data_IF_766765015686
#
_entry.id   IF_766765015686
#
_cell.length_a   1.000
_cell.length_b   1.000
_cell.length_c   1.000
_cell.angle_alpha   90.00
_cell.angle_beta   90.00
_cell.angle_gamma   90.00
#
_symmetry.space_group_name_H-M   'P 1'
#
loop_
_entity.id
_entity.type
_entity.pdbx_description
1 polymer ?
#
# COMPACT_ATOMS: atom_id res chain seq x y z
N UNK A 1 22.98 66.07 -56.21
CA UNK A 1 21.13 65.65 -55.15
C UNK A 1 21.37 64.00 -54.78
N UNK A 2 22.22 63.71 -53.94
CA UNK A 2 21.82 62.16 -53.48
C UNK A 2 20.45 62.11 -51.98
N UNK A 3 19.65 61.82 -52.50
CA UNK A 3 18.61 61.19 -51.38
C UNK A 3 19.50 60.09 -50.95
N UNK A 4 19.63 60.12 -49.34
CA UNK A 4 20.10 59.09 -48.23
C UNK A 4 18.65 57.83 -47.50
N UNK A 5 18.51 57.14 -48.36
CA UNK A 5 17.21 56.65 -47.71
C UNK A 5 17.50 55.66 -46.74
N UNK A 6 17.10 56.21 -45.14
CA UNK A 6 17.06 55.29 -44.10
C UNK A 6 16.67 53.97 -44.03
N UNK A 7 17.07 52.91 -43.81
CA UNK A 7 17.12 51.75 -43.75
C UNK A 7 16.85 50.95 -41.71
N UNK A 8 15.43 51.14 -41.62
CA UNK A 8 15.26 50.95 -39.75
C UNK A 8 15.07 49.60 -40.12
N UNK A 9 16.17 48.93 -39.44
CA UNK A 9 16.37 47.58 -38.76
C UNK A 9 15.56 47.37 -37.83
N UNK A 10 14.29 46.82 -37.63
CA UNK A 10 13.90 46.08 -36.89
C UNK A 10 14.08 44.97 -36.31
N UNK A 11 14.51 45.11 -34.95
CA UNK A 11 15.27 43.97 -34.04
C UNK A 11 13.77 42.87 -33.53
N UNK A 12 14.24 41.92 -34.35
CA UNK A 12 12.95 41.25 -33.60
C UNK A 12 13.48 40.19 -32.64
N UNK A 13 13.33 40.85 -31.27
CA UNK A 13 13.26 40.07 -29.70
C UNK A 13 12.76 38.37 -30.08
N UNK A 14 13.44 37.57 -30.07
CA UNK A 14 12.69 36.39 -29.77
C UNK A 14 13.15 35.89 -28.40
N UNK A 15 11.62 36.00 -27.36
CA UNK A 15 11.90 35.70 -26.19
C UNK A 15 11.77 34.11 -26.22
N UNK A 16 12.72 33.56 -26.01
CA UNK A 16 12.92 31.88 -25.18
C UNK A 16 12.02 31.98 -23.95
N UNK A 17 10.70 31.65 -23.95
CA UNK A 17 9.91 31.43 -22.91
C UNK A 17 11.08 29.75 -22.50
N UNK A 18 11.53 29.80 -21.46
CA UNK A 18 12.57 28.52 -20.64
C UNK A 18 11.33 27.92 -19.96
N UNK A 19 10.46 27.43 -20.32
CA UNK A 19 9.55 26.16 -19.56
C UNK A 19 10.54 25.20 -18.72
N UNK A 20 10.83 25.69 -17.30
CA UNK A 20 11.50 24.62 -16.19
C UNK A 20 10.35 23.45 -16.57
N UNK A 21 11.38 22.40 -16.86
CA UNK A 21 10.52 21.27 -16.89
C UNK A 21 10.83 20.63 -14.92
N UNK A 22 9.96 20.24 -14.63
CA UNK A 22 10.29 19.79 -13.47
C UNK A 22 10.84 18.39 -13.62
N UNK A 23 12.18 19.13 -12.48
CA UNK A 23 12.91 17.65 -12.31
C UNK A 23 12.64 16.24 -11.79
N UNK A 24 13.50 15.01 -12.07
CA UNK A 24 13.04 14.20 -11.68
C UNK A 24 12.32 14.15 -10.11
N UNK A 25 12.91 14.91 -9.10
CA UNK A 25 12.77 15.10 -7.99
C UNK A 25 11.64 15.77 -7.38
N UNK A 26 10.71 16.64 -8.35
CA UNK A 26 9.36 17.54 -8.37
C UNK A 26 8.39 16.25 -8.63
N UNK A 27 9.08 15.12 -9.92
CA UNK A 27 7.58 14.54 -10.18
C UNK A 27 7.47 13.40 -8.97
N UNK A 28 8.52 12.92 -8.39
CA UNK A 28 8.61 11.98 -6.86
C UNK A 28 7.72 12.46 -5.74
N UNK A 29 8.07 14.03 -5.12
CA UNK A 29 7.06 14.70 -4.21
C UNK A 29 5.67 15.04 -4.90
N UNK A 30 5.24 15.68 -6.04
CA UNK A 30 4.16 15.32 -6.39
C UNK A 30 3.44 14.10 -6.41
N UNK A 31 4.04 13.03 -6.95
CA UNK A 31 3.54 11.57 -6.53
C UNK A 31 3.16 11.18 -5.21
N UNK A 32 4.00 11.46 -4.40
CA UNK A 32 3.71 11.04 -3.08
C UNK A 32 2.56 12.11 -2.15
N UNK A 33 2.77 13.45 -2.25
CA UNK A 33 1.58 14.37 -2.52
C UNK A 33 0.37 13.97 -2.70
N UNK A 34 0.23 13.48 -4.26
CA UNK A 34 -1.59 12.88 -4.84
C UNK A 34 -1.36 11.69 -4.12
N UNK A 35 -0.85 10.18 -3.48
CA UNK A 35 -0.92 9.57 -2.75
C UNK A 35 -1.46 9.64 -1.30
N UNK A 36 -0.61 10.89 -0.53
CA UNK A 36 -1.50 11.49 0.41
C UNK A 36 -2.43 12.06 0.43
N UNK A 37 -3.05 12.99 -0.77
CA UNK A 37 -4.37 13.36 -0.44
C UNK A 37 -5.67 11.87 -1.13
N UNK A 38 -5.05 10.85 -2.06
CA UNK A 38 -6.21 10.38 -1.98
C UNK A 38 -6.43 9.01 -1.33
N UNK A 39 -5.14 9.27 -0.05
CA UNK A 39 -5.58 8.17 1.34
C UNK A 39 -6.18 9.22 2.31
N UNK A 40 -6.17 9.93 2.25
CA UNK A 40 -7.10 11.15 3.22
C UNK A 40 -8.32 10.94 2.61
N UNK A 41 -8.73 11.04 1.34
CA UNK A 41 -10.28 11.13 0.73
C UNK A 41 -11.18 10.11 1.07
N UNK A 42 -10.28 8.51 1.82
CA UNK A 42 -10.84 7.63 2.09
C UNK A 42 -11.84 6.65 0.52
N UNK A 43 -11.72 5.72 0.60
CA UNK A 43 -13.01 5.34 -0.28
C UNK A 43 -11.62 3.47 -0.88
N UNK A 44 -10.45 3.81 -0.22
CA UNK A 44 -9.64 2.56 -0.40
C UNK A 44 -9.77 1.05 0.55
N UNK A 45 -9.61 0.16 -0.42
CA UNK A 45 -8.94 -0.85 0.07
C UNK A 45 -7.67 -1.13 0.19
N UNK A 46 -6.92 -0.79 1.41
CA UNK A 46 -5.24 -0.77 1.50
C UNK A 46 -4.66 -2.55 1.91
N UNK A 47 -4.03 -3.13 0.88
CA UNK A 47 -3.58 -4.49 1.37
C UNK A 47 -2.10 -4.46 1.48
N UNK A 48 -1.29 -4.75 2.36
CA UNK A 48 -0.76 -5.17 2.96
C UNK A 48 -0.13 -6.64 3.46
N UNK A 49 1.01 -6.85 2.99
CA UNK A 49 2.02 -7.85 3.10
C UNK A 49 2.58 -7.54 4.59
N UNK A 50 2.33 -8.32 5.53
CA UNK A 50 2.60 -8.27 7.11
C UNK A 50 4.30 -7.88 6.76
N UNK A 51 4.85 -7.61 7.89
CA UNK A 51 6.34 -7.15 7.96
C UNK A 51 7.40 -8.05 8.15
N UNK A 52 8.13 -7.46 8.28
CA UNK A 52 9.74 -8.96 8.38
C UNK A 52 9.58 -9.68 9.06
N UNK A 53 9.71 -10.85 8.81
CA UNK A 53 9.90 -12.31 9.96
C UNK A 53 11.13 -12.62 10.33
N UNK A 54 11.64 -13.55 11.18
CA UNK A 54 12.27 -13.88 11.47
C UNK A 54 13.15 -14.84 10.42
N UNK A 55 13.78 -14.95 10.23
CA UNK A 55 14.07 -16.01 8.71
C UNK A 55 14.22 -17.81 8.93
N UNK A 56 14.22 -17.95 10.08
CA UNK A 56 15.13 -19.13 10.77
C UNK A 56 14.16 -19.87 11.41
N UNK A 57 12.55 -19.05 11.67
CA UNK A 57 11.26 -19.76 12.07
C UNK A 57 10.70 -20.38 10.98
N UNK A 58 9.64 -21.19 11.28
CA UNK A 58 8.86 -21.82 10.62
C UNK A 58 7.43 -21.67 11.08
N UNK A 59 6.30 -22.04 10.42
CA UNK A 59 5.05 -22.31 11.21
C UNK A 59 4.96 -24.03 11.48
N UNK A 60 5.49 -24.36 12.69
CA UNK A 60 5.05 -25.64 12.76
C UNK A 60 3.93 -26.73 13.39
N UNK A 61 3.28 -25.89 13.71
CA UNK A 61 1.69 -25.85 14.05
C UNK A 61 0.76 -25.06 13.02
N UNK A 62 0.84 -24.88 11.70
CA UNK A 62 0.14 -23.90 11.07
C UNK A 62 -1.29 -23.93 10.66
N UNK A 63 -2.09 -24.97 11.90
CA UNK A 63 -3.40 -25.05 12.02
C UNK A 63 -4.11 -24.58 13.33
N UNK A 64 -2.92 -24.36 14.33
CA UNK A 64 -3.10 -23.81 15.67
C UNK A 64 -2.66 -22.68 15.67
N UNK A 65 -4.11 -21.66 15.33
CA UNK A 65 -3.79 -19.75 15.23
C UNK A 65 -3.35 -19.43 16.50
N UNK A 66 -3.60 -20.40 17.71
CA UNK A 66 -3.62 -19.89 19.22
C UNK A 66 -1.95 -20.09 19.51
N UNK A 67 -1.57 -21.07 19.15
CA UNK A 67 0.32 -21.48 19.52
C UNK A 67 1.17 -20.33 18.81
N UNK A 68 1.10 -19.12 19.01
CA UNK A 68 2.13 -18.16 18.61
C UNK A 68 3.48 -19.00 18.87
N UNK A 69 3.95 -19.78 19.67
CA UNK A 69 5.06 -19.70 19.89
C UNK A 69 5.59 -20.79 18.62
N UNK A 70 4.46 -21.15 17.54
CA UNK A 70 4.97 -22.23 16.64
C UNK A 70 4.71 -21.98 15.64
N UNK A 71 4.40 -20.62 15.46
CA UNK A 71 4.46 -19.90 14.35
C UNK A 71 6.03 -18.74 13.51
N UNK A 72 6.05 -18.39 12.60
CA UNK A 72 7.05 -17.82 12.29
C UNK A 72 6.72 -16.08 12.92
N UNK A 73 7.69 -15.15 13.41
CA UNK A 73 6.85 -14.03 14.09
C UNK A 73 7.37 -12.95 13.40
N UNK A 74 7.39 -11.90 13.69
CA UNK A 74 7.95 -10.51 13.60
C UNK A 74 9.44 -10.75 13.59
N UNK A 75 10.60 -10.08 13.22
CA UNK A 75 11.46 -9.79 13.77
C UNK A 75 11.78 -8.30 14.04
N UNK A 76 12.41 -7.88 14.67
CA UNK A 76 12.79 -6.27 15.16
C UNK A 76 12.47 -5.24 13.81
N UNK A 77 13.14 -5.80 12.87
CA UNK A 77 12.79 -4.63 11.47
C UNK A 77 11.35 -4.60 11.19
N UNK A 78 10.88 -5.95 11.05
CA UNK A 78 9.17 -6.27 10.88
C UNK A 78 8.26 -4.86 11.93
N UNK A 79 8.95 -5.21 13.16
CA UNK A 79 8.16 -4.85 13.99
C UNK A 79 8.07 -2.98 14.08
N UNK A 80 9.65 -2.59 13.66
CA UNK A 80 9.72 -1.30 13.63
C UNK A 80 9.74 -0.42 12.22
N UNK A 81 9.34 -0.99 11.19
CA UNK A 81 8.21 -0.87 10.01
C UNK A 81 6.60 -0.80 10.24
N UNK A 82 6.32 -1.85 10.87
CA UNK A 82 5.14 -1.57 11.32
C UNK A 82 4.16 -0.37 11.86
N UNK A 83 5.56 0.19 13.37
CA UNK A 83 4.97 1.01 13.69
C UNK A 83 5.45 2.34 13.01
N UNK A 84 6.23 2.89 12.11
CA UNK A 84 6.36 3.87 11.16
C UNK A 84 5.71 3.80 10.16
N UNK A 85 5.11 2.73 9.42
CA UNK A 85 3.59 2.43 8.73
C UNK A 85 3.06 3.50 9.42
N UNK A 86 2.16 3.02 10.75
CA UNK A 86 1.14 3.54 11.45
C UNK A 86 0.94 4.95 11.60
N UNK A 87 2.82 5.41 11.86
CA UNK A 87 2.87 6.51 12.19
C UNK A 87 2.65 7.28 11.38
N UNK A 88 3.59 6.92 10.19
CA UNK A 88 2.85 8.11 9.46
C UNK A 88 1.28 7.93 8.28
N UNK A 89 0.53 6.79 8.66
CA UNK A 89 -1.21 7.08 8.23
C UNK A 89 -1.74 7.64 9.45
N UNK A 90 -0.97 8.48 10.47
CA UNK A 90 -1.72 9.45 11.74
C UNK A 90 -1.15 10.21 11.47
N UNK A 91 0.22 10.90 10.48
CA UNK A 91 0.93 11.92 10.44
C UNK A 91 -0.39 12.51 9.05
N UNK A 92 -0.39 11.77 7.94
CA UNK A 92 -1.02 11.79 6.71
C UNK A 92 -2.65 12.42 7.36
N UNK A 93 -3.34 11.64 8.20
CA UNK A 93 -4.22 11.65 8.90
C UNK A 93 -5.47 11.16 7.96
N UNK A 94 -5.02 9.80 7.62
CA UNK A 94 -5.60 8.72 6.85
C UNK A 94 -6.47 8.36 7.85
N UNK A 95 -7.89 8.23 7.51
CA UNK A 95 -9.18 7.68 7.96
C UNK A 95 -9.39 6.26 7.89
N UNK A 96 -9.08 5.21 8.88
CA UNK A 96 -9.13 4.02 8.89
C UNK A 96 -10.61 3.41 9.75
N UNK A 97 -11.22 2.52 8.72
CA UNK A 97 -12.13 2.29 9.41
C UNK A 97 -12.34 0.76 9.50
N UNK A 98 -12.78 -0.23 8.72
CA UNK A 98 -12.56 -1.75 9.04
C UNK A 98 -10.96 -2.44 8.68
N UNK A 99 -10.40 -2.82 9.98
CA UNK A 99 -8.89 -3.58 9.86
C UNK A 99 -9.17 -5.06 10.05
N UNK A 100 -9.07 -5.80 8.80
CA UNK A 100 -9.08 -7.26 8.65
C UNK A 100 -7.51 -7.87 8.55
N UNK A 101 -7.35 -8.61 9.64
CA UNK A 101 -5.80 -9.56 9.47
C UNK A 101 -5.97 -10.89 9.22
N UNK A 102 -5.12 -11.74 8.48
CA UNK A 102 -4.75 -13.31 8.76
C UNK A 102 -4.90 -13.66 10.38
N UNK A 103 -4.96 -14.68 10.38
CA UNK A 103 -4.82 -15.49 11.78
C UNK A 103 -3.63 -15.83 12.18
N UNK A 104 -2.48 -15.65 11.60
CA UNK A 104 -1.04 -15.73 12.15
C UNK A 104 -1.02 -14.86 12.41
N UNK A 105 -0.30 -14.39 14.22
CA UNK A 105 0.14 -13.55 14.99
C UNK A 105 1.04 -12.63 13.92
N UNK A 106 2.07 -13.07 12.85
CA UNK A 106 2.62 -11.78 12.18
C UNK A 106 1.60 -10.68 11.35
N UNK A 107 0.74 -10.78 11.06
CA UNK A 107 -0.45 -10.28 10.32
C UNK A 107 -1.29 -9.10 11.35
N UNK A 108 -1.31 -10.09 12.54
CA UNK A 108 -2.17 -9.34 13.25
C UNK A 108 -1.26 -8.31 14.49
N UNK A 109 -0.17 -8.81 15.03
CA UNK A 109 1.23 -8.33 15.00
C UNK A 109 1.07 -7.01 14.44
N UNK A 110 1.33 -6.76 13.65
CA UNK A 110 1.34 -6.10 12.39
C UNK A 110 1.03 -4.85 12.23
N UNK A 111 -1.16 -4.93 12.45
CA UNK A 111 -1.64 -4.27 13.05
C UNK A 111 -1.72 -3.43 14.24
N UNK A 112 -1.42 -4.48 15.36
CA UNK A 112 -1.23 -4.16 16.86
C UNK A 112 -0.17 -2.78 16.87
N UNK A 113 0.85 -3.09 16.30
CA UNK A 113 1.87 -2.34 16.38
C UNK A 113 1.54 -0.85 15.92
N UNK A 114 1.06 -0.86 14.24
CA UNK A 114 0.86 -0.03 13.84
C UNK A 114 -0.52 1.05 14.69
N UNK A 115 -0.94 0.38 15.62
CA UNK A 115 -1.33 1.33 16.28
C UNK A 115 -3.15 1.10 15.86
N UNK A 116 -3.41 0.41 14.94
CA UNK A 116 -5.05 0.50 14.50
C UNK A 116 -6.01 -0.37 16.29
N UNK A 117 -7.02 0.44 15.62
CA UNK A 117 -8.13 -0.55 16.57
C UNK A 117 -9.14 -1.24 15.91
N UNK A 118 -9.58 -2.19 16.84
CA UNK A 118 -10.74 -2.70 16.28
C UNK A 118 -10.28 -3.74 14.87
N UNK A 119 -9.22 -4.75 15.82
CA UNK A 119 -8.80 -5.53 14.60
C UNK A 119 -9.32 -7.17 14.51
N UNK A 120 -9.99 -7.04 13.24
CA UNK A 120 -10.90 -8.34 12.58
C UNK A 120 -9.93 -9.39 12.39
N UNK A 121 -9.90 -10.50 13.05
CA UNK A 121 -8.57 -11.70 12.50
C UNK A 121 -9.95 -12.72 11.46
N UNK A 122 -8.96 -12.91 10.10
CA UNK A 122 -10.41 -13.94 9.61
C UNK A 122 -9.54 -15.17 8.53
N UNK A 123 -10.14 -16.04 8.74
CA UNK A 123 -9.22 -17.07 7.79
C UNK A 123 -9.36 -16.57 6.26
N UNK A 124 -10.38 -15.59 5.88
CA UNK A 124 -10.73 -15.21 4.40
C UNK A 124 -9.02 -14.57 3.35
N UNK A 125 -8.24 -14.13 4.34
CA UNK A 125 -6.88 -13.43 3.96
C UNK A 125 -5.68 -14.12 4.43
N UNK A 126 -6.23 -15.83 5.65
CA UNK A 126 -4.69 -16.37 5.98
C UNK A 126 -4.72 -17.25 4.73
N UNK A 127 -2.95 -17.76 4.75
CA UNK A 127 -2.86 -18.18 3.93
C UNK A 127 -2.79 -19.71 4.46
N UNK A 128 -3.56 -20.50 3.00
CA UNK A 128 -3.25 -22.04 3.80
C UNK A 128 -2.63 -22.99 2.95
N UNK A 129 -1.60 -22.35 2.27
CA UNK A 129 -0.17 -23.10 1.14
C UNK A 129 -0.88 -24.73 1.27
N UNK A 130 0.12 -25.10 1.98
CA UNK A 130 -0.23 -27.31 1.31
C UNK A 130 -0.77 -27.83 2.12
N UNK A 131 -1.33 -26.83 3.58
CA UNK A 131 -1.94 -27.49 4.85
C UNK A 131 -3.50 -27.83 5.03
N UNK A 132 -4.03 -26.65 3.79
CA UNK A 132 -5.31 -26.90 3.05
C UNK A 132 -5.83 -27.22 1.97
N UNK A 133 -7.17 -27.57 1.73
CA UNK A 133 -7.51 -28.44 0.74
C UNK A 133 -7.16 -27.31 -0.40
N UNK A 134 -7.14 -27.61 -2.04
CA UNK A 134 -7.56 -26.78 -3.10
C UNK A 134 -8.81 -26.19 -2.87
N UNK A 135 -9.71 -26.80 -2.29
CA UNK A 135 -11.09 -26.20 -2.49
C UNK A 135 -10.79 -24.84 -1.01
N UNK A 136 -10.28 -25.06 -0.26
CA UNK A 136 -10.57 -24.26 0.89
C UNK A 136 -9.55 -22.86 0.34
N UNK A 137 -8.40 -22.88 0.09
CA UNK A 137 -7.35 -22.39 -1.06
C UNK A 137 -8.51 -21.17 -1.87
N UNK A 138 -8.62 -21.99 -2.85
CA UNK A 138 -10.12 -21.23 -3.45
C UNK A 138 -10.63 -20.06 -3.12
N UNK A 139 -11.65 -20.38 -1.93
CA UNK A 139 -12.77 -20.00 -1.20
C UNK A 139 -11.86 -18.94 -0.65
N UNK A 140 -10.74 -19.28 0.23
CA UNK A 140 -10.06 -18.13 0.13
C UNK A 140 -10.05 -16.68 -0.57
N UNK A 141 -9.22 -17.33 -1.72
CA UNK A 141 -9.12 -16.39 -2.75
C UNK A 141 -10.40 -15.68 -3.53
N UNK A 142 -11.43 -15.99 -3.12
CA UNK A 142 -12.56 -15.85 -3.94
C UNK A 142 -13.14 -14.53 -2.75
N UNK A 143 -12.75 -15.23 -1.36
CA UNK A 143 -13.41 -14.41 -0.15
C UNK A 143 -12.66 -12.56 -0.24
N UNK A 144 -10.69 -12.88 -0.40
CA UNK A 144 -10.29 -12.00 -0.53
C UNK A 144 -10.50 -11.03 -1.32
N UNK A 145 -10.94 -11.28 -3.15
CA UNK A 145 -11.35 -10.87 -4.05
C UNK A 145 -12.44 -9.67 -3.72
N UNK A 146 -13.31 -10.30 -3.25
CA UNK A 146 -15.01 -9.99 -2.49
C UNK A 146 -14.67 -8.76 -1.82
N UNK A 147 -13.14 -8.93 -0.65
CA UNK A 147 -12.95 -7.83 0.07
C UNK A 147 -12.62 -6.60 -0.44
N UNK A 148 -12.01 -6.89 -1.53
CA UNK A 148 -10.92 -5.89 -2.41
C UNK A 148 -11.71 -5.07 -3.27
N UNK A 149 -13.14 -5.40 -3.70
CA UNK A 149 -14.28 -5.12 -4.66
C UNK A 149 -15.27 -4.45 -3.49
N UNK A 150 -15.33 -4.81 -2.40
CA UNK A 150 -16.09 -4.02 -1.45
C UNK A 150 -15.89 -2.51 -1.14
N UNK A 151 -16.65 -1.96 -0.67
CA UNK A 151 -16.42 -0.52 -0.84
C UNK A 151 -16.53 -0.29 1.04
N UNK A 152 -15.46 0.49 1.12
CA UNK A 152 -15.04 0.66 2.79
C UNK A 152 -16.06 1.73 3.24
N UNK A 153 -16.44 1.91 4.67
CA UNK A 153 -17.67 2.77 5.15
C UNK A 153 -16.86 3.86 4.72
N UNK A 154 -18.40 5.06 4.49
CA UNK A 154 -18.11 6.33 3.78
C UNK A 154 -17.37 6.88 4.77
N UNK A 155 -16.23 8.00 3.80
CA UNK A 155 -15.06 8.68 4.58
C UNK A 155 -13.87 7.52 4.67
N UNK A 156 -13.89 6.76 5.00
CA UNK A 156 -12.82 5.58 5.67
C UNK A 156 -12.17 4.92 4.64
N UNK A 157 -11.01 4.13 5.22
CA UNK A 157 -10.08 3.04 4.23
C UNK A 157 -10.57 2.14 4.99
N UNK A 158 -10.45 1.08 4.27
CA UNK A 158 -10.47 -0.94 5.32
C UNK A 158 -9.13 -1.12 4.54
N UNK A 159 -8.47 -1.62 6.02
CA UNK A 159 -6.92 -2.40 5.77
C UNK A 159 -6.95 -3.92 6.15
N UNK A 160 -6.51 -3.84 4.77
CA UNK A 160 -6.54 -6.05 4.85
C UNK A 160 -4.97 -6.27 5.04
N UNK A 161 -4.27 -7.14 5.92
CA UNK A 161 -2.90 -7.90 6.90
C UNK A 161 -3.08 -8.72 6.12
N UNK A 162 -2.49 -9.63 5.23
CA UNK A 162 -2.13 -10.71 4.44
C UNK A 162 -0.65 -11.43 4.43
N UNK A 163 -1.07 -12.14 3.43
CA UNK A 163 0.80 -12.80 3.23
C UNK A 163 1.21 -12.37 1.90
N UNK A 164 2.10 -12.92 1.17
CA UNK A 164 2.50 -12.99 -0.24
C UNK A 164 1.93 -14.39 -0.91
N UNK A 165 1.54 -15.05 -0.40
CA UNK A 165 1.19 -16.31 -1.42
C UNK A 165 -0.90 -15.86 -1.41
N UNK A 166 -1.36 -15.58 -0.44
CA UNK A 166 -2.75 -14.92 -0.61
C UNK A 166 -2.79 -13.83 -1.87
N UNK A 167 -1.84 -12.99 -1.23
CA UNK A 167 -1.58 -11.92 -2.45
C UNK A 167 -1.53 -12.32 -4.02
N UNK A 168 -0.52 -12.98 -3.83
CA UNK A 168 -0.47 -14.01 -5.44
C UNK A 168 -1.45 -14.29 -5.90
N UNK A 169 -1.95 -15.38 -5.47
CA UNK A 169 -3.06 -16.16 -5.61
C UNK A 169 -4.51 -15.42 -5.88
N UNK A 170 -4.83 -14.13 -5.50
CA UNK A 170 -5.67 -13.67 -5.38
C UNK A 170 -5.52 -12.69 -6.55
N UNK A 171 -4.46 -11.61 -6.54
CA UNK A 171 -4.23 -10.75 -7.40
C UNK A 171 -3.23 -11.09 -8.78
N UNK A 172 -3.04 -12.41 -8.96
CA UNK A 172 -2.24 -13.22 -9.76
C UNK A 172 -0.48 -12.53 -9.70
N UNK A 173 0.46 -12.91 -10.74
CA UNK A 173 1.41 -12.96 -11.45
C UNK A 173 2.22 -11.61 -11.04
N UNK A 174 1.76 -10.50 -11.32
CA UNK A 174 2.11 -9.43 -10.98
C UNK A 174 2.59 -8.66 -9.62
N UNK A 175 2.36 -9.72 -8.14
CA UNK A 175 2.53 -9.55 -7.04
C UNK A 175 3.92 -10.47 -6.89
N UNK A 176 4.28 -11.35 -7.70
CA UNK A 176 5.61 -12.14 -7.37
C UNK A 176 6.63 -11.60 -6.47
N UNK A 177 6.64 -10.16 -6.95
CA UNK A 177 7.75 -9.34 -6.08
C UNK A 177 7.47 -8.90 -5.10
N UNK A 178 5.95 -8.99 -4.40
CA UNK A 178 5.45 -7.84 -3.16
C UNK A 178 6.10 -7.94 -2.18
N UNK A 179 7.05 -7.08 -1.59
CA UNK A 179 7.91 -6.99 -0.26
C UNK A 179 7.15 -7.25 1.02
N UNK A 180 7.97 -7.70 1.77
CA UNK A 180 7.33 -7.42 3.05
C UNK A 180 7.15 -6.44 3.93
N UNK A 181 5.57 -5.83 4.14
CA UNK A 181 5.41 -4.47 4.64
C UNK A 181 4.72 -3.77 3.36
N UNK A 182 4.84 -3.94 1.82
CA UNK A 182 4.71 -3.64 0.80
C UNK A 182 3.13 -3.42 1.36
N UNK A 183 2.24 -1.89 0.60
CA UNK A 183 1.30 -1.83 0.67
C UNK A 183 0.45 -1.61 -0.72
N UNK A 184 -0.76 -2.46 -1.35
CA UNK A 184 -1.19 -1.95 -2.51
C UNK A 184 -2.54 -1.18 -2.41
N UNK A 185 -2.93 0.16 -2.99
CA UNK A 185 -3.49 0.71 -3.03
C UNK A 185 -4.65 0.48 -3.90
N UNK A 186 -5.96 -0.59 -3.79
CA UNK A 186 -7.64 -0.48 -4.43
C UNK A 186 -8.83 0.70 -4.40
N UNK A 187 -8.99 0.82 -5.55
CA UNK A 187 -10.31 1.62 -5.24
C UNK A 187 -11.20 0.26 -5.82
N UNK A 188 -12.31 0.12 -4.40
CA UNK A 188 -13.20 -0.65 -5.38
C UNK A 188 -14.31 0.18 -5.90
N UNK A 189 -14.51 -0.68 -7.14
CA UNK A 189 -15.64 -0.57 -8.63
C UNK A 189 -16.30 -1.27 -8.76
N UNK A 190 -17.90 -1.16 -8.09
CA UNK A 190 -19.11 -2.55 -8.72
C UNK A 190 -19.05 -3.71 -8.93
N UNK A 191 -18.27 -3.93 -7.48
CA UNK A 191 -17.75 -5.00 -7.30
C UNK A 191 -16.65 -5.85 -7.89
N UNK A 192 -15.60 -5.14 -8.69
CA UNK A 192 -14.46 -4.77 -9.27
C UNK A 192 -13.36 -4.31 -8.27
N UNK A 193 -12.27 -4.00 -8.71
CA UNK A 193 -11.47 -3.37 -7.96
C UNK A 193 -10.13 -2.48 -9.10
N UNK A 194 -9.79 -1.61 -8.74
CA UNK A 194 -8.30 -0.58 -9.40
C UNK A 194 -7.44 -0.56 -8.44
N UNK A 195 -6.07 -0.99 -9.05
CA UNK A 195 -4.98 -0.87 -8.85
C UNK A 195 -4.27 0.62 -8.64
N UNK A 196 -4.61 1.80 -7.66
CA UNK A 196 -3.84 3.09 -7.78
C UNK A 196 -2.75 2.99 -7.74
N UNK A 197 -2.24 2.08 -6.68
CA UNK A 197 -0.35 2.34 -6.21
C UNK A 197 -0.06 1.31 -5.74
N UNK A 198 1.33 1.06 -5.87
CA UNK A 198 2.03 0.36 -4.99
C UNK A 198 3.27 1.18 -3.72
N UNK A 199 3.04 0.62 -2.66
CA UNK A 199 3.84 2.08 -1.93
C UNK A 199 4.66 0.68 -0.94
N UNK A 200 5.82 0.82 -0.77
CA UNK A 200 7.33 0.19 -0.60
C UNK A 200 6.77 0.92 1.10
N UNK A 201 7.34 0.31 2.03
CA UNK A 201 7.17 0.43 3.35
C UNK A 201 8.78 1.59 3.37
N UNK A 202 9.33 1.96 2.89
CA UNK A 202 10.24 2.84 3.59
C UNK A 202 9.54 4.37 2.57
N UNK A 203 8.91 4.08 1.66
CA UNK A 203 7.92 5.07 1.33
C UNK A 203 7.23 6.11 1.98
N UNK A 204 6.69 5.71 2.96
CA UNK A 204 5.70 6.05 3.83
C UNK A 204 6.23 7.40 4.67
N UNK A 205 7.34 7.29 5.09
CA UNK A 205 7.83 8.49 5.71
C UNK A 205 8.34 9.99 4.66
N UNK A 206 7.98 9.29 3.02
CA UNK A 206 8.50 10.36 2.39
C UNK A 206 6.68 11.42 2.01
N UNK A 207 6.02 9.96 1.73
CA UNK A 207 4.27 10.50 1.79
C UNK A 207 4.02 11.09 2.96
N UNK A 208 4.18 11.02 4.61
CA UNK A 208 4.35 11.74 5.39
C UNK A 208 4.83 12.92 5.59
N UNK A 209 6.25 13.14 4.42
CA UNK A 209 6.83 14.85 4.92
C UNK A 209 5.83 15.51 3.91
N UNK A 210 5.61 14.90 2.78
CA UNK A 210 5.02 15.43 1.54
C UNK A 210 3.16 16.28 1.55
N UNK A 211 3.05 14.96 2.53
CA UNK A 211 1.29 15.66 3.02
C UNK A 211 1.21 16.89 4.30
N UNK A 212 2.56 17.30 4.31
CA UNK A 212 2.25 18.44 5.69
C UNK A 212 2.45 20.14 4.49
#
# INVERSE_FOLDING_TARGET
MFNLSRRTIAALAVFVSLSAMPGIWGRAAAEEQDIAQVLRAGGLVIVIRHGATVPDQADSDPLNFDNIAAQRNLNDKGKALAKAFGDALRQVRVPVGKVYTSKYNRAYETAVIAGFANIEKTTDITEGGLVVSPNENNRRNAAFRKLLGSAPQPGTNTILITHKPNIVDALGKDWFDVKEGEASLFRPENGSYKLIARVQMDDWSRIAIAAR
#
